data_IF_906811099310
#
_entry.id   IF_906811099310
#
_cell.length_a   1.000
_cell.length_b   1.000
_cell.length_c   1.000
_cell.angle_alpha   90.00
_cell.angle_beta   90.00
_cell.angle_gamma   90.00
#
_symmetry.space_group_name_H-M   'P 1'
#
loop_
_entity.id
_entity.type
_entity.pdbx_description
1 polymer ?
#
# COMPACT_ATOMS: atom_id res chain seq x y z
N UNK A 1 8.30 -12.34 -18.94
CA UNK A 1 8.14 -11.86 -17.90
C UNK A 1 6.28 -12.20 -17.90
N UNK A 2 5.47 -13.16 -17.89
CA UNK A 2 4.22 -12.55 -17.73
C UNK A 2 3.63 -11.39 -16.58
N UNK A 3 2.75 -10.32 -17.23
CA UNK A 3 2.37 -9.16 -16.98
C UNK A 3 0.72 -9.35 -15.88
N UNK A 4 1.29 -10.56 -15.49
CA UNK A 4 0.18 -10.67 -14.40
C UNK A 4 -0.03 -9.48 -13.14
N UNK A 5 0.00 -8.46 -13.68
CA UNK A 5 0.12 -7.05 -12.77
C UNK A 5 -1.61 -6.78 -11.80
N UNK A 6 -2.59 -7.79 -12.69
CA UNK A 6 -3.57 -8.35 -12.43
C UNK A 6 -4.05 -8.75 -11.32
N UNK A 7 -3.39 -9.75 -11.06
CA UNK A 7 -3.25 -10.69 -10.30
C UNK A 7 -2.50 -10.48 -8.78
N UNK A 8 -1.36 -9.69 -9.20
CA UNK A 8 -0.72 -9.01 -7.88
C UNK A 8 -1.76 -7.71 -7.16
N UNK A 9 -1.91 -7.16 -8.36
CA UNK A 9 -3.16 -5.75 -7.16
C UNK A 9 -3.89 -6.90 -6.50
N UNK A 10 -4.92 -7.84 -6.79
CA UNK A 10 -6.13 -8.54 -6.41
C UNK A 10 -5.26 -9.08 -5.10
N UNK A 11 -4.17 -10.01 -5.22
CA UNK A 11 -3.63 -10.69 -4.34
C UNK A 11 -3.30 -10.00 -3.16
N UNK A 12 -2.50 -8.48 -3.48
CA UNK A 12 -2.19 -7.61 -2.33
C UNK A 12 -3.10 -7.02 -1.85
N UNK A 13 -3.20 -6.83 -0.28
CA UNK A 13 -4.24 -6.08 0.47
C UNK A 13 -4.26 -4.39 -0.28
N UNK A 14 -3.06 -3.75 -0.05
CA UNK A 14 -2.63 -2.58 -1.17
C UNK A 14 -2.82 -2.34 -1.89
N UNK A 15 -3.08 -3.32 -3.04
CA UNK A 15 -3.59 -3.39 -4.51
C UNK A 15 -5.39 -3.41 -4.47
N UNK A 16 -5.69 -4.42 -3.59
CA UNK A 16 -7.15 -4.21 -3.36
C UNK A 16 -7.85 -2.69 -2.82
N UNK A 17 -6.76 -2.33 -1.85
CA UNK A 17 -7.02 -0.76 -1.42
C UNK A 17 -7.17 0.09 -2.70
N UNK A 18 -5.81 0.44 -3.61
CA UNK A 18 -5.51 0.66 -4.49
C UNK A 18 -6.75 0.99 -5.78
N UNK A 19 -7.49 -0.31 -6.04
CA UNK A 19 -8.41 -0.48 -6.98
C UNK A 19 -9.76 0.16 -6.29
N UNK A 20 -10.11 -0.35 -4.85
CA UNK A 20 -11.17 0.86 -4.74
C UNK A 20 -11.28 1.70 -3.92
N UNK A 21 -10.45 2.32 -4.18
CA UNK A 21 -9.58 3.83 -4.40
C UNK A 21 -10.13 4.37 -5.57
N UNK A 22 -10.48 4.37 -6.82
CA UNK A 22 -10.62 4.08 -8.03
C UNK A 22 -12.05 4.57 -8.32
N UNK A 23 -12.72 3.77 -7.45
CA UNK A 23 -14.01 3.77 -7.78
C UNK A 23 -14.90 5.18 -7.23
N UNK A 24 -15.54 5.73 -8.45
CA UNK A 24 -16.40 7.15 -7.83
C UNK A 24 -16.51 7.59 -6.78
N UNK A 25 -17.28 6.31 -6.12
CA UNK A 25 -17.33 6.65 -4.53
C UNK A 25 -16.74 6.02 -3.78
N UNK A 26 -15.24 5.92 -2.86
CA UNK A 26 -14.96 5.56 -2.52
C UNK A 26 -15.18 4.67 -1.31
N UNK A 27 -14.70 3.68 -0.98
CA UNK A 27 -15.74 2.70 0.37
C UNK A 27 -15.36 3.17 1.70
N UNK A 28 -16.14 3.69 2.21
CA UNK A 28 -16.92 3.86 3.57
C UNK A 28 -17.42 3.17 4.43
N UNK A 29 -16.63 2.61 5.28
CA UNK A 29 -17.10 1.50 6.45
C UNK A 29 -17.96 2.30 7.44
N UNK A 30 -17.91 3.93 7.92
CA UNK A 30 -18.53 4.22 8.90
C UNK A 30 -19.86 4.30 8.54
N UNK A 31 -20.40 4.29 9.55
CA UNK A 31 -22.20 3.97 9.63
C UNK A 31 -22.60 5.24 8.99
N UNK A 32 -23.37 4.62 7.73
CA UNK A 32 -24.67 5.14 7.80
C UNK A 32 -25.78 4.01 8.52
N UNK A 33 -26.18 4.94 9.52
CA UNK A 33 -27.23 4.34 10.56
C UNK A 33 -27.52 2.69 10.35
N UNK A 34 -26.79 1.43 11.06
CA UNK A 34 -27.43 0.45 11.45
C UNK A 34 -27.69 -0.41 10.91
N UNK A 35 -27.90 -0.12 9.42
CA UNK A 35 -28.02 -1.53 8.27
C UNK A 35 -27.32 -2.25 8.05
N UNK A 36 -27.18 -3.31 8.00
CA UNK A 36 -26.19 -4.49 7.66
C UNK A 36 -26.10 -4.23 6.68
N UNK A 37 -24.66 -3.89 6.21
CA UNK A 37 -24.22 -3.55 4.72
C UNK A 37 -23.68 -5.45 4.16
N UNK A 38 -24.36 -5.43 2.82
CA UNK A 38 -23.34 -6.28 1.89
C UNK A 38 -22.35 -6.25 1.32
N UNK A 39 -21.89 -6.06 1.59
CA UNK A 39 -20.40 -5.64 1.12
C UNK A 39 -20.00 -5.81 -0.39
N UNK A 40 -20.02 -7.37 -0.51
CA UNK A 40 -20.14 -7.78 -1.71
C UNK A 40 -21.23 -7.10 -3.09
N UNK A 41 -22.55 -6.89 -2.26
CA UNK A 41 -23.38 -6.73 -3.63
C UNK A 41 -23.27 -4.48 -3.66
N UNK A 42 -22.81 -4.56 -2.44
CA UNK A 42 -22.35 -2.53 -2.37
C UNK A 42 -21.10 -2.38 -3.25
N UNK A 43 -20.10 -3.43 -3.02
CA UNK A 43 -19.31 -2.97 -4.34
C UNK A 43 -19.21 -3.59 -5.66
N UNK A 44 -19.89 -4.45 -5.80
CA UNK A 44 -20.53 -4.63 -7.07
C UNK A 44 -21.20 -3.25 -8.05
N UNK A 45 -22.29 -3.11 -6.59
CA UNK A 45 -22.98 -1.62 -7.36
C UNK A 45 -21.95 -0.44 -7.97
N UNK A 46 -21.21 -0.52 -6.64
CA UNK A 46 -20.31 0.88 -7.14
C UNK A 46 -19.39 0.19 -8.40
N UNK A 47 -18.76 -0.76 -8.45
CA UNK A 47 -18.04 -1.06 -9.62
C UNK A 47 -18.53 -0.54 -10.82
N UNK A 48 -20.14 -1.31 -10.95
CA UNK A 48 -20.52 -1.54 -12.35
C UNK A 48 -20.89 -0.40 -12.57
N UNK A 49 -21.27 1.49 -11.16
CA UNK A 49 -21.42 2.88 -11.59
C UNK A 49 -19.86 3.50 -12.00
N UNK A 50 -18.93 2.53 -12.10
CA UNK A 50 -17.79 3.26 -12.14
C UNK A 50 -17.21 3.32 -13.61
N UNK A 51 -17.22 4.28 -14.06
CA UNK A 51 -16.38 4.53 -15.71
C UNK A 51 -14.81 3.95 -16.20
N UNK A 52 -15.04 2.36 -16.33
CA UNK A 52 -13.46 2.57 -16.18
C UNK A 52 -12.56 3.20 -17.24
N UNK A 53 -13.04 4.32 -18.33
CA UNK A 53 -12.43 4.80 -19.01
C UNK A 53 -11.63 6.32 -18.38
N UNK A 54 -12.84 6.68 -17.42
CA UNK A 54 -12.76 7.41 -16.17
C UNK A 54 -11.06 7.81 -15.19
N UNK A 55 -10.98 6.60 -15.09
CA UNK A 55 -10.30 5.77 -14.26
C UNK A 55 -8.98 6.07 -14.08
N UNK A 56 -8.48 5.45 -15.79
CA UNK A 56 -7.32 4.66 -16.12
C UNK A 56 -6.50 6.06 -16.44
N UNK A 57 -7.16 7.18 -16.25
CA UNK A 57 -6.49 9.03 -16.50
C UNK A 57 -5.04 8.72 -15.18
N UNK A 58 -3.95 8.88 -15.40
CA UNK A 58 -2.78 8.84 -14.79
C UNK A 58 -2.43 9.59 -13.51
N UNK A 59 -3.27 10.46 -13.36
CA UNK A 59 -3.52 11.29 -11.94
C UNK A 59 -4.76 10.94 -11.29
N UNK A 60 -5.53 10.20 -11.66
CA UNK A 60 -6.50 9.37 -10.96
C UNK A 60 -5.64 8.11 -10.75
N UNK A 61 -4.78 7.69 -11.42
CA UNK A 61 -3.75 5.98 -10.93
C UNK A 61 -3.32 6.74 -9.99
N UNK A 62 -2.71 7.76 -9.88
CA UNK A 62 -1.65 7.95 -9.07
C UNK A 62 -2.57 8.65 -7.81
N UNK A 63 -3.52 9.52 -8.02
CA UNK A 63 -4.09 9.26 -6.19
C UNK A 63 -4.42 8.53 -5.71
N UNK A 64 -5.10 7.78 -6.00
CA UNK A 64 -5.65 6.27 -5.53
C UNK A 64 -4.39 5.34 -5.25
N UNK A 65 -3.31 5.30 -5.71
CA UNK A 65 -2.00 4.60 -4.84
C UNK A 65 -1.62 5.46 -3.74
N UNK A 66 -1.76 6.65 -3.91
CA UNK A 66 -1.34 7.92 -2.77
C UNK A 66 -1.94 7.24 -1.63
N UNK A 67 -3.28 7.59 -2.13
CA UNK A 67 -4.53 7.32 -0.89
C UNK A 67 -4.40 5.56 -0.29
N UNK A 68 -3.91 5.14 -0.73
CA UNK A 68 -3.66 3.61 -0.49
C UNK A 68 -2.37 3.27 0.81
N UNK A 69 -1.59 3.87 -0.24
CA UNK A 69 -0.16 4.69 0.91
C UNK A 69 -0.41 5.31 1.93
N UNK A 70 -0.74 6.08 2.07
CA UNK A 70 -1.18 7.18 2.91
C UNK A 70 -1.89 6.33 4.46
N UNK A 71 -2.77 5.27 3.78
CA UNK A 71 -3.40 4.27 5.29
C UNK A 71 -2.38 2.83 5.00
N UNK A 72 -1.80 3.08 4.52
CA UNK A 72 -0.10 1.53 5.12
C UNK A 72 0.30 2.42 6.57
N UNK A 73 -0.07 2.32 7.17
CA UNK A 73 -0.48 2.29 8.49
C UNK A 73 0.29 0.53 9.20
N UNK A 74 0.82 -0.16 8.80
CA UNK A 74 0.98 -2.01 9.22
C UNK A 74 0.96 -2.30 10.59
N UNK A 75 1.69 -1.37 11.52
CA UNK A 75 2.00 -1.23 13.05
C UNK A 75 0.20 -0.78 13.78
N UNK A 76 -0.86 -0.51 12.88
CA UNK A 76 -1.76 -0.64 13.42
C UNK A 76 -2.99 -1.81 12.94
N UNK A 77 -4.01 -1.55 13.40
CA UNK A 77 -5.27 -2.43 13.74
C UNK A 77 -5.90 -2.50 11.91
N UNK A 78 -6.12 -3.22 10.58
CA UNK A 78 -6.48 -2.48 9.17
C UNK A 78 -8.12 -1.83 9.65
N UNK A 79 -7.92 -0.72 8.75
CA UNK A 79 -9.19 0.22 8.42
C UNK A 79 -10.36 -0.76 8.28
N UNK A 80 -11.51 -0.50 8.15
CA UNK A 80 -12.95 -1.01 8.24
C UNK A 80 -12.48 -1.34 6.76
N UNK A 81 -12.22 -0.37 5.99
CA UNK A 81 -12.56 -1.08 4.40
C UNK A 81 -11.71 -2.10 3.72
N UNK A 82 -10.16 -2.15 4.67
CA UNK A 82 -9.39 -3.37 4.62
C UNK A 82 -9.60 -4.20 4.85
N UNK A 83 -10.61 -4.67 6.19
CA UNK A 83 -11.38 -5.61 6.40
C UNK A 83 -12.67 -6.14 5.60
N UNK A 84 -13.12 -5.26 4.87
CA UNK A 84 -14.45 -5.61 3.96
C UNK A 84 -13.21 -6.39 2.74
N UNK A 85 -12.13 -5.83 2.37
CA UNK A 85 -11.48 -5.84 1.02
C UNK A 85 -10.47 -7.28 1.20
N UNK A 86 -10.75 -7.60 2.26
CA UNK A 86 -10.05 -9.10 3.03
C UNK A 86 -10.42 -10.18 2.19
N UNK A 87 -11.78 -9.80 2.50
CA UNK A 87 -13.37 -11.10 1.80
C UNK A 87 -12.68 -11.30 0.34
N UNK A 88 -12.38 -12.30 0.08
CA UNK A 88 -11.79 -13.02 -1.16
C UNK A 88 -13.58 -12.71 -2.16
N UNK A 89 -14.47 -12.94 -1.68
CA UNK A 89 -15.56 -12.87 -2.75
C UNK A 89 -16.14 -10.97 -3.13
N UNK A 90 -15.86 -10.51 -1.94
CA UNK A 90 -16.04 -8.62 -2.15
C UNK A 90 -14.62 -8.52 -3.20
N UNK A 91 -13.31 -8.53 -3.14
CA UNK A 91 -11.93 -8.06 -4.05
C UNK A 91 -12.77 -8.75 -5.27
N UNK A 92 -13.26 -10.17 -5.43
CA UNK A 92 -13.37 -10.72 -6.78
C UNK A 92 -14.29 -9.98 -7.41
N UNK A 93 -15.01 -8.61 -7.11
CA UNK A 93 -15.92 -7.73 -7.48
C UNK A 93 -15.19 -6.44 -8.36
N UNK A 94 -14.01 -6.65 -7.71
CA UNK A 94 -13.17 -5.41 -8.42
C UNK A 94 -12.38 -5.99 -9.68
N UNK A 95 -12.89 -6.93 -10.03
CA UNK A 95 -12.09 -7.82 -11.55
C UNK A 95 -12.32 -7.03 -12.88
N UNK A 96 -13.62 -5.73 -12.90
CA UNK A 96 -13.63 -4.88 -14.13
C UNK A 96 -12.15 -3.73 -13.71
N UNK A 97 -12.39 -3.23 -13.03
CA UNK A 97 -11.38 -2.66 -12.24
C UNK A 97 -10.11 -2.54 -12.86
N UNK A 98 -9.24 -3.57 -12.29
CA UNK A 98 -8.29 -4.25 -12.22
C UNK A 98 -7.83 -4.49 -13.76
N UNK A 99 -9.04 -5.32 -14.73
CA UNK A 99 -8.81 -5.47 -15.78
C UNK A 99 -8.45 -3.80 -16.66
N UNK A 100 -9.34 -3.16 -16.52
CA UNK A 100 -9.24 -1.34 -17.13
C UNK A 100 -7.56 -0.92 -16.42
N UNK A 101 -7.06 -1.03 -14.83
CA UNK A 101 -6.33 -0.64 -14.85
C UNK A 101 -4.90 -1.58 -15.65
N UNK A 102 -4.86 -2.56 -15.52
CA UNK A 102 -3.44 -3.20 -16.32
C UNK A 102 -3.47 -3.08 -17.58
N UNK A 103 -4.79 -2.74 -18.51
CA UNK A 103 -4.53 -1.94 -19.31
C UNK A 103 -4.18 -0.80 -20.19
N UNK A 104 -3.95 0.07 -19.15
CA UNK A 104 -3.91 1.23 -19.53
C UNK A 104 -2.21 1.72 -19.54
N UNK A 105 -2.35 2.61 -20.10
CA UNK A 105 -0.54 2.98 -20.52
C UNK A 105 0.16 3.17 -19.19
N UNK A 106 -1.15 4.12 -18.53
CA UNK A 106 -0.19 4.67 -17.49
C UNK A 106 0.17 4.35 -16.26
N UNK A 107 -0.67 2.88 -16.17
CA UNK A 107 0.28 2.13 -15.16
C UNK A 107 1.43 0.85 -15.68
N UNK A 108 1.72 0.99 -17.10
CA UNK A 108 2.93 0.00 -17.13
C UNK A 108 4.25 0.03 -16.54
N UNK A 109 4.77 1.27 -16.00
CA UNK A 109 5.71 2.02 -15.27
C UNK A 109 5.85 0.98 -13.65
N UNK A 110 4.38 0.74 -13.21
CA UNK A 110 4.05 -0.02 -11.98
C UNK A 110 5.43 -1.16 -11.52
N UNK A 111 5.52 -1.97 -13.18
CA UNK A 111 6.12 -3.15 -13.27
C UNK A 111 7.94 -3.09 -14.07
N UNK A 112 8.46 -1.94 -14.38
CA UNK A 112 9.35 -1.08 -15.39
C UNK A 112 10.02 -1.51 -13.90
N UNK A 113 11.43 -2.11 -14.38
CA UNK A 113 12.72 -2.30 -13.54
C UNK A 113 12.98 -0.74 -12.76
N UNK A 114 13.72 -0.19 -12.02
CA UNK A 114 14.02 0.67 -11.53
C UNK A 114 15.10 1.36 -12.49
N UNK A 115 14.99 2.31 -12.92
CA UNK A 115 15.89 3.66 -13.97
C UNK A 115 17.68 3.66 -13.03
N UNK A 116 18.62 3.08 -13.11
CA UNK A 116 19.09 3.30 -12.31
C UNK A 116 20.18 4.94 -12.49
N UNK A 117 20.00 5.08 -13.94
CA UNK A 117 20.80 6.79 -14.33
C UNK A 117 19.67 7.41 -14.07
N UNK A 118 18.56 7.29 -13.24
CA UNK A 118 17.73 8.57 -13.21
C UNK A 118 17.28 8.85 -11.56
N UNK A 119 18.09 8.29 -10.83
CA UNK A 119 18.81 8.19 -9.59
C UNK A 119 18.76 9.45 -9.14
N UNK A 120 18.41 10.10 -8.27
CA UNK A 120 19.05 11.61 -7.65
C UNK A 120 19.07 11.22 -6.28
N UNK A 121 20.18 11.45 -5.71
CA UNK A 121 19.86 11.93 -4.29
C UNK A 121 20.07 13.47 -3.38
N UNK A 122 18.92 13.68 -2.62
CA UNK A 122 18.82 14.62 -1.89
C UNK A 122 19.28 14.47 -0.04
N UNK A 123 20.03 16.10 -0.60
CA UNK A 123 20.62 15.62 1.37
C UNK A 123 20.17 17.17 1.68
N UNK A 124 19.85 17.46 3.03
CA UNK A 124 19.86 18.42 3.89
C UNK A 124 20.73 18.76 4.43
N UNK A 125 20.81 20.49 4.96
CA UNK A 125 21.70 21.01 5.68
C UNK A 125 21.75 20.33 7.34
N UNK A 126 22.35 19.81 7.90
CA UNK A 126 22.72 19.60 8.86
C UNK A 126 23.09 20.66 10.31
N UNK A 127 22.53 20.15 11.61
CA UNK A 127 22.85 21.36 12.46
C UNK A 127 23.55 22.32 12.37
N UNK A 128 24.77 22.07 11.90
CA UNK A 128 25.72 23.34 11.94
C UNK A 128 25.58 23.97 10.44
N UNK A 129 24.77 23.94 9.53
CA UNK A 129 24.74 24.10 8.27
C UNK A 129 25.24 23.63 7.26
N UNK A 130 25.91 22.94 7.04
CA UNK A 130 26.98 21.96 6.11
C UNK A 130 25.95 20.87 5.68
N UNK A 131 26.12 20.83 4.02
CA UNK A 131 25.34 19.55 2.57
C UNK A 131 26.35 18.90 2.88
N UNK A 132 26.30 17.69 3.82
CA UNK A 132 26.64 16.38 3.40
C UNK A 132 26.34 16.15 2.13
N UNK A 133 27.21 15.54 1.26
CA UNK A 133 26.99 14.35 0.38
C UNK A 133 26.71 13.31 1.02
N UNK A 134 25.38 12.58 0.05
CA UNK A 134 24.71 11.26 -0.07
C UNK A 134 25.54 9.95 0.22
N UNK A 135 26.16 9.11 1.06
CA UNK A 135 26.78 8.12 0.76
C UNK A 135 25.90 6.89 -0.03
N UNK A 136 26.37 7.06 -1.32
CA UNK A 136 26.28 5.74 -2.25
C UNK A 136 26.48 4.47 -2.50
N UNK A 137 27.83 4.48 -1.73
CA UNK A 137 28.30 3.16 -1.53
C UNK A 137 28.31 2.57 -0.28
N UNK A 138 28.94 1.02 0.00
CA UNK A 138 28.47 0.30 1.02
C UNK A 138 27.22 0.14 1.51
N UNK A 139 26.00 0.72 0.97
CA UNK A 139 24.81 0.11 1.17
C UNK A 139 24.80 -1.24 1.78
N UNK A 140 25.15 -2.29 0.75
CA UNK A 140 24.89 -3.60 1.21
C UNK A 140 25.35 -4.14 2.43
N UNK A 141 26.39 -3.46 3.13
CA UNK A 141 26.80 -3.75 4.44
C UNK A 141 26.41 -3.19 5.14
N UNK A 142 25.99 -2.23 5.02
CA UNK A 142 24.92 -1.51 5.86
C UNK A 142 23.55 -1.89 6.25
N UNK A 143 23.12 -2.33 4.95
CA UNK A 143 21.90 -3.31 5.03
C UNK A 143 21.81 -4.82 5.50
N UNK A 144 23.24 -5.43 5.35
CA UNK A 144 23.10 -6.64 6.00
C UNK A 144 23.15 -6.38 7.74
N UNK A 145 24.45 -5.26 7.92
CA UNK A 145 24.42 -5.11 9.43
C UNK A 145 23.02 -4.67 10.10
N UNK A 146 21.91 -3.26 9.88
CA UNK A 146 20.56 -3.29 9.88
C UNK A 146 19.85 -4.72 10.11
N UNK A 147 19.73 -5.41 9.10
CA UNK A 147 19.22 -6.59 9.63
C UNK A 147 19.44 -7.06 10.40
N UNK A 148 20.93 -7.44 10.11
CA UNK A 148 21.53 -8.91 11.66
C UNK A 148 20.82 -8.13 13.36
N UNK A 149 20.85 -6.85 13.09
CA UNK A 149 20.54 -6.20 14.12
C UNK A 149 19.10 -6.34 14.72
N UNK A 150 18.33 -5.83 13.36
CA UNK A 150 16.75 -5.79 13.40
C UNK A 150 16.02 -7.32 14.11
N UNK A 151 16.87 -8.54 13.31
CA UNK A 151 16.92 -9.89 13.71
C UNK A 151 17.03 -10.02 15.19
N UNK A 152 18.42 -9.65 15.59
CA UNK A 152 18.51 -10.13 16.84
C UNK A 152 17.49 -9.38 17.61
N UNK A 153 17.36 -7.91 17.53
CA UNK A 153 16.17 -7.35 18.51
C UNK A 153 14.68 -7.80 17.75
N UNK A 154 14.23 -8.57 17.32
CA UNK A 154 13.03 -9.22 16.93
C UNK A 154 13.29 -10.27 18.33
N UNK A 155 14.29 -10.99 18.01
CA UNK A 155 14.67 -12.40 18.77
C UNK A 155 14.44 -12.06 20.56
N UNK A 156 14.74 -10.90 20.51
CA UNK A 156 15.31 -10.24 22.41
C UNK A 156 13.71 -10.14 22.57
N UNK A 157 12.94 -9.11 21.36
CA UNK A 157 12.05 -8.61 22.10
C UNK A 157 10.90 -9.66 22.57
N UNK A 158 10.84 -10.67 21.67
CA UNK A 158 9.74 -11.43 22.01
C UNK A 158 9.80 -12.34 23.45
N UNK A 159 11.98 -12.43 23.92
CA UNK A 159 11.66 -13.16 25.16
C UNK A 159 11.44 -11.70 26.16
N UNK A 160 11.99 -10.70 25.80
CA UNK A 160 11.96 -9.13 26.60
C UNK A 160 10.50 -8.36 27.23
N UNK A 161 9.81 -8.37 25.73
CA UNK A 161 8.68 -7.25 25.58
C UNK A 161 7.44 -8.24 25.75
N UNK A 162 6.14 -7.80 26.60
CA UNK A 162 5.34 -7.65 26.65
C UNK A 162 4.59 -8.77 24.93
N UNK A 163 4.10 -9.74 25.68
CA UNK A 163 3.10 -10.63 24.28
C UNK A 163 1.72 -10.03 24.05
N UNK A 164 1.14 -9.33 24.81
CA UNK A 164 0.32 -8.27 24.64
C UNK A 164 0.46 -6.91 23.93
N UNK A 165 0.07 -6.98 22.73
CA UNK A 165 0.10 -5.58 21.80
C UNK A 165 -0.88 -4.43 22.54
N UNK A 166 -1.50 -4.30 23.56
CA UNK A 166 -2.18 -3.51 24.53
C UNK A 166 -1.37 -2.97 25.73
N UNK A 167 -0.45 -4.00 25.99
CA UNK A 167 0.50 -3.30 27.03
C UNK A 167 1.44 -2.07 26.96
N UNK A 168 1.39 -1.13 27.90
CA UNK A 168 1.78 -0.11 27.78
C UNK A 168 3.56 -0.11 27.85
N UNK A 169 4.33 -0.28 26.62
CA UNK A 169 5.07 -0.64 26.39
C UNK A 169 5.58 0.57 24.84
N UNK A 170 6.83 1.13 25.40
CA UNK A 170 7.45 2.39 24.76
C UNK A 170 8.69 1.24 24.34
N UNK A 171 9.49 2.09 23.13
CA UNK A 171 10.88 2.04 22.75
C UNK A 171 11.04 2.21 20.89
N UNK A 172 12.00 1.46 20.47
CA UNK A 172 11.98 1.84 19.21
C UNK A 172 11.32 0.77 18.63
N UNK A 173 10.76 1.57 17.60
CA UNK A 173 9.66 1.20 16.85
C UNK A 173 10.35 1.50 15.72
#
# INVERSE_FOLDING_TARGET
>A
MDDDRAGRLLAAPRGRRTLAELLDEPLSVHASGGEEVRWRDEVRRRVAATDPAAIVEQGRLLAALTASVDWAVYWQEPHGEDRVLADDSVAAELAPIVAAVARAPASQWWTEPLTVEAQHAVSWPDSDGLISTPRTSGARVGLAAWRDETLADEVRARRERPADPRANWSGVW
#
